data_IF_055721153551
#
_entry.id   IF_055721153551
#
_cell.length_a   1.000
_cell.length_b   1.000
_cell.length_c   1.000
_cell.angle_alpha   90.00
_cell.angle_beta   90.00
_cell.angle_gamma   90.00
#
_symmetry.space_group_name_H-M   'P 1'
#
loop_
_entity.id
_entity.type
_entity.pdbx_description
1 polymer ?
#
# COMPACT_ATOMS: atom_id res chain seq x y z
N UNK A 1 -45.61 -7.66 61.00
CA UNK A 1 -44.76 -8.54 60.24
C UNK A 1 -44.78 -8.05 58.56
N UNK A 2 -43.22 -7.86 58.54
CA UNK A 2 -42.73 -7.38 57.08
C UNK A 2 -42.07 -8.40 56.34
N UNK A 3 -42.96 -8.61 55.09
CA UNK A 3 -42.43 -9.47 54.51
C UNK A 3 -41.30 -8.67 52.90
N UNK A 4 -40.14 -9.61 53.10
CA UNK A 4 -39.42 -8.80 52.28
C UNK A 4 -39.26 -10.19 51.50
N UNK A 5 -39.40 -9.18 50.25
CA UNK A 5 -39.57 -10.22 48.59
C UNK A 5 -37.98 -9.87 48.30
N UNK A 6 -37.43 -10.72 48.15
CA UNK A 6 -36.14 -10.81 47.64
C UNK A 6 -35.82 -11.27 46.15
N UNK A 7 -35.75 -10.03 45.19
CA UNK A 7 -35.54 -10.43 43.54
C UNK A 7 -34.33 -10.82 43.34
N UNK A 8 -34.08 -11.89 42.65
CA UNK A 8 -32.95 -12.58 42.38
C UNK A 8 -32.56 -11.15 41.10
N UNK A 9 -31.16 -10.99 41.57
CA UNK A 9 -30.36 -10.42 40.07
C UNK A 9 -29.70 -11.45 39.43
N UNK A 10 -30.73 -11.52 38.14
CA UNK A 10 -30.29 -12.28 36.95
C UNK A 10 -28.58 -11.36 36.79
N UNK A 11 -27.32 -12.24 37.02
CA UNK A 11 -26.44 -11.66 36.31
C UNK A 11 -25.97 -12.11 35.00
N UNK A 12 -26.13 -11.26 34.10
CA UNK A 12 -26.26 -12.01 32.44
C UNK A 12 -24.75 -12.10 32.30
N UNK A 13 -24.28 -13.31 32.04
CA UNK A 13 -22.62 -13.74 31.56
C UNK A 13 -22.30 -12.64 29.98
N UNK A 14 -22.04 -11.80 29.91
CA UNK A 14 -21.27 -11.75 28.74
C UNK A 14 -20.58 -12.02 28.40
N UNK A 15 -20.31 -13.40 27.42
CA UNK A 15 -20.06 -14.11 26.80
C UNK A 15 -18.95 -13.23 26.04
N UNK A 16 -18.13 -12.40 25.89
CA UNK A 16 -16.90 -12.12 25.03
C UNK A 16 -16.45 -12.99 23.76
N UNK A 17 -16.88 -13.20 22.90
CA UNK A 17 -16.39 -14.36 21.65
C UNK A 17 -15.22 -13.69 21.83
N UNK A 18 -13.52 -14.34 21.80
CA UNK A 18 -12.60 -13.81 21.34
C UNK A 18 -12.73 -13.61 20.03
N UNK A 19 -12.28 -12.49 19.59
CA UNK A 19 -11.65 -11.91 17.88
C UNK A 19 -10.29 -13.13 17.93
N UNK A 20 -10.92 -14.15 16.49
CA UNK A 20 -10.37 -14.86 16.44
C UNK A 20 -8.71 -14.08 16.13
N UNK A 21 -7.97 -14.47 16.76
CA UNK A 21 -6.78 -13.80 15.80
C UNK A 21 -6.36 -13.89 14.63
N UNK A 22 -6.13 -13.47 14.01
CA UNK A 22 -5.59 -13.36 12.32
C UNK A 22 -4.32 -14.14 12.34
N UNK A 23 -3.78 -14.55 11.25
CA UNK A 23 -2.52 -15.20 11.06
C UNK A 23 -1.72 -13.94 11.32
N UNK A 24 -0.39 -14.16 11.47
CA UNK A 24 0.75 -13.67 12.15
C UNK A 24 2.06 -13.77 11.05
N UNK A 25 3.13 -13.25 10.22
CA UNK A 25 4.31 -13.56 10.01
C UNK A 25 5.11 -12.56 10.74
N UNK A 26 6.52 -13.39 11.15
CA UNK A 26 7.64 -12.69 11.64
C UNK A 26 8.70 -12.58 10.88
N UNK A 27 9.38 -11.66 10.10
CA UNK A 27 9.90 -11.66 8.90
C UNK A 27 11.54 -10.67 9.54
N UNK A 28 12.65 -10.75 8.76
CA UNK A 28 13.73 -9.74 8.60
C UNK A 28 13.29 -9.62 7.06
N UNK A 29 13.36 -8.43 6.71
CA UNK A 29 13.79 -7.57 5.89
C UNK A 29 14.41 -7.03 5.36
N UNK A 30 15.30 -6.78 4.43
CA UNK A 30 16.53 -6.59 3.94
C UNK A 30 16.16 -5.69 2.45
N UNK A 31 16.44 -4.00 2.84
CA UNK A 31 16.37 -3.13 1.44
C UNK A 31 17.47 -2.51 1.38
N UNK A 32 17.94 -3.26 0.18
CA UNK A 32 19.35 -3.23 -0.36
C UNK A 32 19.33 -2.40 -1.73
N UNK A 33 20.35 -1.50 -1.77
CA UNK A 33 20.30 -1.25 -3.39
C UNK A 33 21.83 -0.23 -3.31
N UNK A 34 22.38 -0.26 -4.39
CA UNK A 34 23.42 0.71 -4.93
C UNK A 34 22.85 1.44 -6.22
N UNK A 35 23.51 2.86 -5.82
CA UNK A 35 23.66 4.13 -7.03
C UNK A 35 24.90 4.10 -8.06
N UNK A 36 25.20 3.73 -9.10
CA UNK A 36 26.07 3.24 -9.89
C UNK A 36 26.13 4.38 -11.32
N UNK A 37 27.15 3.92 -11.29
CA UNK A 37 27.58 5.57 -12.75
C UNK A 37 27.88 6.98 -12.58
N UNK A 38 27.83 7.53 -10.97
CA UNK A 38 27.77 8.55 -10.84
C UNK A 38 29.36 9.24 -11.81
N UNK A 39 29.51 10.39 -12.20
CA UNK A 39 30.63 11.47 -12.47
C UNK A 39 30.91 12.00 -11.09
N UNK A 40 32.48 11.94 -10.42
CA UNK A 40 32.82 12.46 -9.40
C UNK A 40 32.68 13.90 -9.66
N UNK A 41 32.66 14.83 -9.41
CA UNK A 41 31.73 16.24 -8.91
C UNK A 41 30.86 16.27 -9.31
N UNK A 42 29.84 15.45 -9.36
CA UNK A 42 28.40 16.07 -9.71
C UNK A 42 27.50 15.99 -8.00
N UNK A 43 26.58 16.65 -8.52
CA UNK A 43 25.59 16.77 -7.32
C UNK A 43 24.52 15.58 -7.20
N UNK A 44 24.33 14.96 -6.05
CA UNK A 44 23.72 13.52 -5.92
C UNK A 44 22.86 13.62 -4.80
N UNK A 45 21.47 13.85 -4.85
CA UNK A 45 20.12 13.30 -3.99
C UNK A 45 19.57 12.36 -4.28
N UNK A 46 19.74 11.59 -2.82
CA UNK A 46 18.82 10.04 -2.29
C UNK A 46 17.83 10.10 -1.38
N UNK A 47 16.91 10.16 -2.02
CA UNK A 47 15.21 9.16 -1.05
C UNK A 47 15.32 8.10 -1.02
N UNK A 48 15.20 7.61 0.24
CA UNK A 48 14.65 6.16 0.43
C UNK A 48 13.37 6.09 0.97
N UNK A 49 12.61 5.13 0.64
CA UNK A 49 11.44 5.15 1.74
C UNK A 49 11.83 4.24 2.64
N UNK A 50 10.93 4.18 3.62
CA UNK A 50 10.60 3.68 4.77
C UNK A 50 9.33 3.02 4.76
N UNK A 51 9.49 1.68 5.39
CA UNK A 51 8.66 1.04 5.93
C UNK A 51 7.80 1.57 7.46
N UNK A 52 7.34 1.45 8.29
CA UNK A 52 6.72 2.18 9.10
C UNK A 52 5.63 1.41 9.94
N UNK A 53 5.38 1.40 11.14
CA UNK A 53 4.83 0.78 12.08
C UNK A 53 3.18 1.10 11.57
N UNK A 54 2.32 0.38 11.39
CA UNK A 54 0.75 0.46 11.48
C UNK A 54 -0.40 -0.40 12.75
N UNK A 55 -1.37 -0.37 12.28
CA UNK A 55 -2.27 -1.18 12.91
C UNK A 55 -2.17 -2.99 12.54
N UNK A 56 -1.80 -3.25 11.64
CA UNK A 56 -1.33 -4.36 11.23
C UNK A 56 0.12 -5.07 10.79
N UNK A 57 0.87 -3.59 10.85
CA UNK A 57 2.20 -4.46 10.98
C UNK A 57 3.18 -3.21 11.90
N UNK A 58 4.22 -4.28 12.66
CA UNK A 58 5.04 -3.64 13.40
C UNK A 58 6.40 -3.95 12.57
N UNK A 59 6.89 -2.45 12.37
CA UNK A 59 8.11 -2.73 11.68
C UNK A 59 9.06 -1.94 12.63
N UNK A 60 10.38 -2.38 12.89
CA UNK A 60 11.59 -2.17 13.98
C UNK A 60 12.40 -1.92 12.68
N UNK A 61 13.45 -0.71 12.46
CA UNK A 61 14.27 -0.28 11.77
C UNK A 61 15.44 -0.72 12.37
N UNK A 62 16.40 -2.32 12.29
CA UNK A 62 17.17 -2.78 13.09
C UNK A 62 18.59 -1.77 13.07
N UNK A 63 19.22 -1.68 11.36
CA UNK A 63 19.88 -1.01 11.37
C UNK A 63 19.61 0.08 10.09
N UNK A 64 20.34 0.39 9.97
CA UNK A 64 20.89 1.41 8.82
C UNK A 64 22.26 1.98 8.21
N UNK A 65 22.80 1.55 7.16
CA UNK A 65 24.07 1.48 6.81
C UNK A 65 24.08 1.97 5.04
N UNK A 66 25.17 2.92 5.14
CA UNK A 66 25.27 4.16 3.68
C UNK A 66 26.80 4.62 3.71
N UNK A 67 26.70 4.83 2.64
CA UNK A 67 28.12 5.53 1.99
C UNK A 67 28.08 7.30 1.87
N UNK A 68 26.65 7.66 2.81
CA UNK A 68 26.32 8.66 2.76
C UNK A 68 25.98 9.15 4.35
N UNK A 69 25.65 10.43 5.34
CA UNK A 69 25.07 10.48 5.89
C UNK A 69 23.41 10.21 5.76
N UNK A 70 22.69 9.65 6.86
CA UNK A 70 21.42 9.41 6.30
C UNK A 70 20.52 10.51 7.07
N UNK A 71 19.37 10.87 7.13
CA UNK A 71 18.65 12.01 7.84
C UNK A 71 16.71 11.59 7.31
N UNK A 72 16.40 11.00 8.42
CA UNK A 72 15.10 10.50 8.52
C UNK A 72 13.78 11.97 7.87
N UNK A 73 13.28 11.52 7.06
CA UNK A 73 12.55 12.73 6.79
C UNK A 73 11.05 12.17 6.84
N UNK A 74 10.11 13.21 6.82
CA UNK A 74 8.65 12.39 6.18
C UNK A 74 8.20 13.59 5.28
N UNK A 75 7.38 13.30 4.04
CA UNK A 75 6.94 14.17 3.48
C UNK A 75 5.38 15.00 4.19
N UNK A 76 4.35 15.65 3.45
CA UNK A 76 3.35 16.41 4.90
C UNK A 76 2.06 15.41 3.98
N UNK A 77 2.10 15.29 2.44
CA UNK A 77 0.40 14.92 2.18
C UNK A 77 0.02 13.42 2.42
N UNK A 78 0.86 12.42 2.65
CA UNK A 78 0.62 11.27 3.26
C UNK A 78 0.98 10.84 4.72
N UNK A 79 2.20 11.46 5.03
CA UNK A 79 3.16 10.75 6.19
C UNK A 79 3.89 10.49 5.88
N UNK A 80 4.16 9.88 4.56
CA UNK A 80 5.14 8.50 4.31
C UNK A 80 6.75 8.85 4.86
N UNK A 81 7.25 8.27 5.34
CA UNK A 81 8.27 8.41 5.84
C UNK A 81 9.82 7.77 4.88
N UNK A 82 10.82 8.34 5.07
CA UNK A 82 12.26 8.47 4.14
C UNK A 82 13.43 8.96 4.88
N UNK A 83 14.65 8.18 4.04
CA UNK A 83 15.88 8.56 4.83
C UNK A 83 15.89 9.31 3.60
N UNK A 84 17.12 10.73 3.99
CA UNK A 84 17.57 11.71 2.92
C UNK A 84 18.94 11.77 2.81
N UNK A 85 19.77 11.32 1.56
CA UNK A 85 21.00 11.47 1.78
C UNK A 85 21.58 12.23 1.05
N UNK A 86 22.42 13.40 0.68
CA UNK A 86 22.88 14.32 -0.47
C UNK A 86 24.61 14.35 -0.21
N UNK A 87 25.24 14.66 -1.22
CA UNK A 87 26.53 15.34 -1.61
C UNK A 87 26.36 16.13 -2.34
N UNK A 88 27.14 17.38 -2.85
CA UNK A 88 27.04 18.42 -3.60
C UNK A 88 28.56 18.07 -4.55
N UNK A 89 29.15 17.55 -4.15
CA UNK A 89 30.29 16.97 -5.21
C UNK A 89 30.54 15.35 -4.65
N UNK A 90 29.89 14.81 -5.79
CA UNK A 90 30.41 13.09 -5.70
C UNK A 90 31.80 12.79 -5.65
N UNK A 91 32.22 12.03 -4.41
CA UNK A 91 33.38 11.94 -3.99
C UNK A 91 33.44 10.18 -4.99
N UNK A 92 32.60 9.26 -5.04
CA UNK A 92 32.31 8.05 -5.82
C UNK A 92 31.49 7.77 -6.72
N UNK A 93 31.69 6.75 -7.94
CA UNK A 93 31.13 6.63 -8.67
C UNK A 93 29.96 5.63 -8.50
N UNK A 94 30.13 5.05 -7.13
CA UNK A 94 28.92 4.25 -6.89
C UNK A 94 28.93 3.97 -5.10
N UNK A 95 27.51 4.43 -4.77
CA UNK A 95 26.59 4.62 -3.71
C UNK A 95 26.03 3.21 -3.15
N UNK A 96 26.49 2.78 -1.79
CA UNK A 96 25.92 1.81 -1.31
C UNK A 96 24.63 2.40 -0.27
N UNK A 97 23.63 1.48 0.14
CA UNK A 97 22.68 1.47 1.09
C UNK A 97 22.10 0.40 1.74
N UNK A 98 21.97 0.22 2.57
CA UNK A 98 20.94 -0.97 2.96
C UNK A 98 20.08 -0.49 4.87
N UNK A 99 19.15 -1.04 4.60
CA UNK A 99 18.30 -0.80 5.53
C UNK A 99 17.80 -2.17 6.27
N UNK A 100 17.69 -2.27 7.39
CA UNK A 100 17.28 -3.60 8.09
C UNK A 100 16.53 -3.65 8.74
N UNK A 101 14.96 -4.23 8.21
CA UNK A 101 13.99 -4.78 9.16
C UNK A 101 13.40 -5.66 9.88
N UNK A 102 12.99 -5.58 11.36
CA UNK A 102 12.58 -6.54 11.59
C UNK A 102 10.57 -6.31 11.59
N UNK A 103 9.83 -7.33 11.47
CA UNK A 103 8.78 -7.00 10.93
C UNK A 103 7.59 -8.20 11.67
N UNK A 104 6.87 -7.90 11.98
CA UNK A 104 5.26 -8.84 12.36
C UNK A 104 3.98 -8.13 11.65
N UNK A 105 4.20 -8.87 10.62
CA UNK A 105 2.75 -8.40 9.62
C UNK A 105 1.68 -9.23 9.98
N UNK A 106 0.28 -8.78 10.58
CA UNK A 106 -0.86 -9.57 11.12
C UNK A 106 -1.22 -9.49 10.20
N UNK A 107 -2.75 -10.56 9.84
CA UNK A 107 -3.89 -10.64 8.87
C UNK A 107 -4.72 -9.67 9.03
N UNK A 108 -4.89 -8.58 8.23
CA UNK A 108 -6.27 -7.87 8.28
C UNK A 108 -7.21 -8.12 7.53
N UNK A 109 -8.56 -8.28 8.25
CA UNK A 109 -9.61 -8.75 8.04
C UNK A 109 -10.69 -7.85 8.16
N UNK A 110 -11.47 -7.17 7.21
CA UNK A 110 -12.42 -6.19 8.05
C UNK A 110 -14.00 -6.95 7.64
N UNK A 111 -14.67 -6.99 8.66
CA UNK A 111 -16.48 -7.88 8.33
C UNK A 111 -16.86 -6.92 7.88
N UNK A 112 -17.51 -7.55 6.95
CA UNK A 112 -18.00 -7.04 5.99
C UNK A 112 -20.02 -6.87 6.04
N UNK A 113 -19.71 -8.10 7.02
CA UNK A 113 -21.41 -7.65 7.38
C UNK A 113 -21.57 -7.55 9.09
N UNK A 114 -22.68 -6.78 9.64
CA UNK A 114 -22.89 -6.25 10.84
C UNK A 114 -21.75 -5.14 10.92
N UNK A 115 -22.06 -3.71 12.11
CA UNK A 115 -21.50 -2.71 12.29
C UNK A 115 -20.38 -2.75 12.98
N UNK A 116 -18.90 -1.93 12.47
CA UNK A 116 -18.26 -2.04 13.06
C UNK A 116 -18.16 -0.63 14.07
N UNK A 117 -17.81 -0.42 15.56
CA UNK A 117 -18.41 0.77 16.29
C UNK A 117 -16.99 0.90 16.51
N UNK A 118 -15.65 0.95 15.42
CA UNK A 118 -14.04 1.18 15.96
C UNK A 118 -13.84 1.76 14.45
N UNK A 119 -14.64 2.74 13.47
CA UNK A 119 -13.88 2.95 12.19
C UNK A 119 -13.37 4.47 12.71
N UNK A 120 -12.30 4.69 12.37
CA UNK A 120 -11.57 6.06 12.76
C UNK A 120 -12.27 7.02 11.58
N UNK A 121 -13.05 8.00 11.94
CA UNK A 121 -13.73 8.74 10.94
C UNK A 121 -12.34 9.45 10.26
N UNK A 122 -12.79 9.71 9.20
CA UNK A 122 -11.63 10.44 7.61
C UNK A 122 -12.06 12.20 8.22
N UNK A 123 -10.69 12.94 8.82
CA UNK A 123 -10.94 14.34 8.46
C UNK A 123 -10.75 14.93 7.38
N UNK A 124 -11.70 15.95 6.87
CA UNK A 124 -11.96 16.62 5.54
C UNK A 124 -11.18 16.60 4.80
N UNK A 125 -9.94 16.91 5.21
CA UNK A 125 -8.86 17.12 4.05
C UNK A 125 -8.21 15.79 3.92
N UNK A 126 -8.07 14.66 4.69
CA UNK A 126 -8.08 13.43 3.70
C UNK A 126 -9.36 12.88 3.22
N UNK A 127 -10.32 13.12 3.81
CA UNK A 127 -11.58 12.75 2.75
C UNK A 127 -11.53 13.27 1.43
N UNK A 128 -11.62 14.41 1.37
CA UNK A 128 -11.18 15.33 -0.19
C UNK A 128 -10.21 15.02 -0.91
N UNK A 129 -9.07 14.55 -0.34
CA UNK A 129 -7.49 13.73 -0.74
C UNK A 129 -7.78 12.30 -1.21
N UNK A 130 -8.51 11.49 -1.08
CA UNK A 130 -9.37 10.39 -1.53
C UNK A 130 -9.89 10.21 -1.96
N UNK A 131 -10.61 11.17 -2.33
CA UNK A 131 -11.79 11.67 -3.58
C UNK A 131 -11.56 12.37 -4.49
N UNK A 132 -9.86 13.02 -4.38
CA UNK A 132 -9.26 13.78 -5.63
C UNK A 132 -9.03 12.94 -6.78
N UNK A 133 -8.81 13.45 -7.85
CA UNK A 133 -7.26 12.80 -9.08
C UNK A 133 -6.24 13.06 -8.68
N UNK A 134 -5.09 11.76 -9.21
CA UNK A 134 -3.88 11.89 -9.28
C UNK A 134 -4.12 11.81 -10.80
N UNK A 135 -2.78 12.53 -11.23
CA UNK A 135 -2.09 12.16 -12.22
C UNK A 135 -2.25 11.56 -13.34
N UNK A 136 -2.15 10.33 -12.76
CA UNK A 136 -2.66 9.14 -13.69
C UNK A 136 -3.92 8.37 -13.34
N UNK A 137 -4.46 9.27 -12.25
CA UNK A 137 -6.30 8.51 -12.08
C UNK A 137 -7.13 9.46 -11.91
N UNK A 138 -7.57 9.79 -13.50
CA UNK A 138 -9.01 10.91 -13.25
C UNK A 138 -10.12 10.29 -12.68
N UNK A 139 -11.03 11.11 -11.96
CA UNK A 139 -11.70 10.86 -11.27
C UNK A 139 -13.38 10.89 -12.26
N UNK A 140 -13.10 11.34 -13.75
CA UNK A 140 -13.94 11.55 -14.81
C UNK A 140 -13.86 11.16 -16.11
N UNK A 141 -14.49 11.12 -17.11
CA UNK A 141 -14.46 10.78 -18.97
C UNK A 141 -14.33 9.25 -18.60
N UNK A 142 -13.64 8.35 -18.96
CA UNK A 142 -13.84 7.20 -19.55
C UNK A 142 -14.51 6.20 -18.02
N UNK A 143 -13.55 6.01 -17.08
CA UNK A 143 -13.37 5.00 -15.99
C UNK A 143 -14.90 5.41 -15.21
N UNK A 144 -15.04 6.58 -15.13
CA UNK A 144 -16.14 7.46 -14.30
C UNK A 144 -17.72 6.43 -15.25
N UNK A 145 -17.70 7.15 -16.51
CA UNK A 145 -18.68 5.88 -17.43
C UNK A 145 -18.55 4.45 -17.36
N UNK A 146 -17.87 4.08 -17.12
CA UNK A 146 -17.61 2.30 -16.86
C UNK A 146 -18.39 2.32 -15.33
N UNK A 147 -17.81 3.15 -14.40
CA UNK A 147 -18.28 2.71 -12.88
C UNK A 147 -19.64 3.06 -12.95
N UNK A 148 -19.89 4.44 -13.85
CA UNK A 148 -21.92 4.39 -13.22
C UNK A 148 -22.46 3.40 -13.72
N UNK A 149 -21.88 3.01 -15.26
CA UNK A 149 -22.58 1.46 -15.63
C UNK A 149 -22.53 0.36 -14.31
N UNK A 150 -21.79 -0.15 -13.97
CA UNK A 150 -21.19 -0.93 -13.52
C UNK A 150 -22.07 -1.27 -11.85
N UNK A 151 -22.44 0.10 -11.17
CA UNK A 151 -23.02 0.32 -9.99
C UNK A 151 -24.19 0.68 -10.16
N UNK A 152 -25.17 0.27 -11.30
CA UNK A 152 -26.25 0.74 -11.62
C UNK A 152 -27.05 -0.33 -10.66
N UNK A 153 -28.43 0.50 -10.32
CA UNK A 153 -29.09 -0.50 -9.48
C UNK A 153 -28.44 -1.01 -7.93
N UNK A 154 -26.93 -0.60 -7.45
CA UNK A 154 -26.53 -0.93 -6.25
C UNK A 154 -26.63 0.41 -5.30
N UNK A 155 -27.65 0.19 -3.95
CA UNK A 155 -27.69 1.21 -2.67
C UNK A 155 -26.85 1.57 -1.81
N UNK A 156 -25.94 0.77 -1.68
CA UNK A 156 -25.00 0.65 -0.88
C UNK A 156 -23.59 1.11 -1.61
N UNK A 157 -22.70 1.65 -0.45
CA UNK A 157 -21.79 2.10 -1.01
C UNK A 157 -20.29 0.69 -1.02
N UNK A 158 -20.94 -0.60 0.09
CA UNK A 158 -20.50 -1.40 -0.23
C UNK A 158 -20.42 -2.44 -1.53
N UNK A 159 -21.99 -2.38 -1.87
CA UNK A 159 -22.61 -2.93 -3.03
C UNK A 159 -21.91 -2.67 -4.16
N UNK A 160 -21.73 -1.24 -4.17
CA UNK A 160 -21.00 -0.31 -5.32
C UNK A 160 -19.21 -0.43 -5.32
N UNK A 161 -18.62 -0.18 -4.46
CA UNK A 161 -17.43 -1.15 -4.36
C UNK A 161 -17.31 -2.24 -4.79
N UNK A 162 -17.57 -3.18 -4.64
CA UNK A 162 -17.61 -5.17 -4.91
C UNK A 162 -18.44 -4.85 -6.71
N UNK A 163 -19.09 -3.91 -7.15
CA UNK A 163 -19.74 -4.46 -8.32
C UNK A 163 -18.10 -3.50 -9.09
N UNK A 164 -17.36 -2.88 -8.57
CA UNK A 164 -16.08 -1.89 -9.34
C UNK A 164 -15.22 -3.37 -9.04
N UNK A 165 -14.81 -3.50 -8.21
CA UNK A 165 -13.72 -4.87 -7.73
C UNK A 165 -14.05 -5.90 -8.63
N UNK A 166 -15.33 -6.76 -8.80
CA UNK A 166 -15.26 -7.31 -9.74
C UNK A 166 -15.37 -7.17 -11.16
N UNK A 167 -15.98 -5.72 -11.73
CA UNK A 167 -15.47 -5.06 -12.62
C UNK A 167 -13.89 -5.45 -13.25
N UNK A 168 -13.12 -5.08 -12.27
CA UNK A 168 -11.59 -4.96 -12.49
C UNK A 168 -11.40 -6.42 -12.86
N UNK A 169 -11.51 -7.04 -11.86
CA UNK A 169 -11.28 -8.72 -11.42
C UNK A 169 -11.44 -9.65 -13.11
N UNK A 170 -12.69 -8.99 -13.87
CA UNK A 170 -12.93 -10.18 -14.72
C UNK A 170 -12.79 -9.42 -16.21
N UNK A 171 -12.42 -8.30 -16.48
CA UNK A 171 -11.65 -7.14 -17.27
C UNK A 171 -11.27 -7.12 -17.63
N UNK A 172 -9.50 -7.33 -16.18
CA UNK A 172 -7.86 -6.99 -16.36
C UNK A 172 -6.99 -8.74 -16.84
N UNK A 173 -6.44 -8.26 -16.92
CA UNK A 173 -5.26 -10.14 -17.21
C UNK A 173 -3.86 -9.18 -16.91
N UNK A 174 -3.54 -9.84 -15.91
CA UNK A 174 -2.58 -9.64 -14.96
C UNK A 174 -0.85 -10.17 -16.37
N UNK A 175 -0.91 -9.22 -17.24
CA UNK A 175 0.14 -9.20 -18.11
C UNK A 175 0.81 -8.73 -18.16
N UNK A 176 2.20 -8.32 -18.28
CA UNK A 176 3.34 -7.42 -18.70
C UNK A 176 4.09 -7.66 -19.26
N UNK A 177 3.72 -8.10 -20.80
CA UNK A 177 4.39 -8.11 -21.90
C UNK A 177 4.03 -6.82 -22.70
N UNK A 178 5.09 -6.74 -23.43
CA UNK A 178 4.64 -5.05 -24.46
C UNK A 178 5.23 -3.80 -23.42
N UNK A 179 4.69 -2.85 -24.16
CA UNK A 179 5.05 -1.46 -22.93
C UNK A 179 3.73 -0.58 -22.68
N UNK A 180 3.77 0.25 -21.50
CA UNK A 180 2.41 1.17 -21.01
C UNK A 180 2.03 0.37 -19.66
N UNK A 181 2.68 -0.93 -19.17
CA UNK A 181 1.78 -1.41 -18.25
C UNK A 181 3.05 -0.85 -16.79
N UNK A 182 2.36 -1.02 -15.91
CA UNK A 182 3.01 -1.10 -14.27
C UNK A 182 3.31 0.52 -14.06
N UNK A 183 2.50 1.68 -14.59
CA UNK A 183 2.71 3.07 -14.65
C UNK A 183 1.24 3.54 -13.53
N UNK A 184 0.38 2.63 -13.58
CA UNK A 184 -1.35 2.69 -13.28
C UNK A 184 -1.90 3.62 -13.61
N UNK A 185 -1.67 4.03 -14.98
CA UNK A 185 -2.56 5.01 -16.08
C UNK A 185 -3.73 4.47 -16.14
N UNK A 186 -4.66 5.05 -15.29
CA UNK A 186 -6.42 4.48 -15.69
C UNK A 186 -7.15 4.42 -17.21
N UNK A 187 -6.64 5.37 -18.02
CA UNK A 187 -6.72 5.56 -18.84
C UNK A 187 -6.19 4.56 -20.48
N UNK A 188 -5.04 3.94 -20.25
CA UNK A 188 -4.39 3.34 -20.36
C UNK A 188 -4.85 2.10 -20.19
N UNK A 189 -5.20 1.03 -18.75
CA UNK A 189 -5.79 0.48 -18.04
C UNK A 189 -7.20 0.45 -18.82
N UNK A 190 -8.51 0.89 -18.86
CA UNK A 190 -9.40 1.22 -19.43
C UNK A 190 -9.42 0.48 -21.09
N UNK A 191 -8.40 0.74 -22.04
CA UNK A 191 -7.80 0.45 -23.09
C UNK A 191 -7.26 -1.06 -23.14
N UNK A 192 -6.13 -1.22 -22.36
CA UNK A 192 -5.68 -2.14 -22.77
C UNK A 192 -6.22 -3.63 -22.00
N UNK A 193 -7.00 -3.31 -20.96
CA UNK A 193 -7.29 -4.23 -19.87
C UNK A 193 -6.74 -5.09 -19.44
N UNK A 194 -5.15 -4.79 -19.06
CA UNK A 194 -4.10 -5.89 -18.67
C UNK A 194 -2.99 -4.40 -18.20
N UNK A 195 -2.16 -5.08 -17.38
CA UNK A 195 -0.85 -4.97 -16.85
C UNK A 195 -0.32 -5.15 -15.12
N UNK A 196 0.05 -4.83 -14.55
CA UNK A 196 0.15 -5.32 -12.93
C UNK A 196 -0.42 -4.97 -12.27
N UNK A 197 -0.09 -5.38 -11.00
CA UNK A 197 -1.09 -4.79 -10.01
C UNK A 197 -1.49 -3.16 -9.85
N UNK A 198 -0.19 -2.37 -10.18
CA UNK A 198 -0.63 -0.59 -10.46
C UNK A 198 -1.43 -0.68 -10.95
N UNK A 199 -1.88 -1.27 -12.45
CA UNK A 199 -2.87 -0.90 -13.08
C UNK A 199 -4.28 -1.42 -12.73
N UNK A 200 -4.02 -2.73 -12.27
CA UNK A 200 -5.76 -3.07 -11.52
C UNK A 200 -5.77 -2.60 -10.75
N UNK A 201 -4.95 -1.50 -9.49
CA UNK A 201 -5.35 -0.88 -8.45
C UNK A 201 -6.10 0.62 -8.64
N UNK A 202 -5.26 1.06 -9.89
CA UNK A 202 -5.35 2.49 -10.39
C UNK A 202 -7.05 2.43 -10.87
N UNK A 203 -6.99 2.09 -11.93
CA UNK A 203 -8.69 1.79 -12.54
C UNK A 203 -9.48 1.21 -11.05
N UNK A 204 -9.43 0.55 -10.32
CA UNK A 204 -10.48 0.60 -9.43
C UNK A 204 -10.42 1.91 -8.54
N UNK A 205 -9.68 2.25 -7.94
CA UNK A 205 -9.16 4.29 -6.73
C UNK A 205 -10.26 4.52 -8.21
N UNK A 206 -9.77 5.19 -9.49
CA UNK A 206 -10.17 6.01 -10.09
C UNK A 206 -11.79 5.56 -10.29
N UNK A 207 -12.43 4.61 -10.72
CA UNK A 207 -13.81 4.33 -10.77
C UNK A 207 -14.43 4.39 -9.08
N UNK A 208 -14.02 3.83 -8.27
CA UNK A 208 -14.16 4.07 -6.62
C UNK A 208 -14.67 6.00 -6.28
N UNK A 209 -13.42 6.93 -6.57
CA UNK A 209 -13.40 8.04 -6.37
C UNK A 209 -14.47 8.83 -7.46
N UNK A 210 -14.72 8.16 -8.66
CA UNK A 210 -16.04 8.68 -9.56
C UNK A 210 -17.36 8.59 -9.02
N UNK A 211 -17.17 7.37 -7.90
CA UNK A 211 -18.56 7.04 -7.51
C UNK A 211 -18.97 7.64 -5.82
N UNK A 212 -18.33 8.88 -5.64
CA UNK A 212 -17.78 9.38 -3.87
C UNK A 212 -17.00 8.23 -3.15
N UNK A 213 -16.64 6.88 -3.22
CA UNK A 213 -15.97 5.89 -2.53
C UNK A 213 -15.48 6.28 -2.51
N UNK A 214 -14.04 7.17 -1.08
CA UNK A 214 -12.91 7.55 -1.13
C UNK A 214 -11.65 6.29 -1.02
N UNK A 215 -11.33 6.22 -1.87
CA UNK A 215 -9.90 5.36 -2.21
C UNK A 215 -8.55 5.65 -1.97
N UNK A 216 -7.49 4.77 -1.69
CA UNK A 216 -6.23 5.02 -1.42
C UNK A 216 -5.38 4.01 -2.03
N UNK A 217 -4.27 4.42 -2.33
CA UNK A 217 -2.50 3.46 -2.94
C UNK A 217 -2.26 3.10 -2.13
N UNK A 218 -1.68 1.99 -1.59
CA UNK A 218 -1.07 1.13 -0.83
C UNK A 218 0.29 0.53 -1.57
N UNK A 219 1.68 1.00 -1.26
CA UNK A 219 2.83 0.51 -2.12
C UNK A 219 3.81 -0.31 -1.05
N UNK A 220 4.29 -1.48 -1.06
CA UNK A 220 5.31 -2.15 -0.77
C UNK A 220 5.75 -3.26 -1.01
N UNK A 221 5.81 -5.26 -0.53
CA UNK A 221 6.86 -5.64 -1.15
C UNK A 221 6.10 -7.06 -0.76
N UNK A 222 5.67 -7.87 -1.70
CA UNK A 222 5.12 -9.18 -1.54
C UNK A 222 6.17 -10.11 -1.29
N UNK A 223 6.14 -10.88 0.15
CA UNK A 223 6.79 -11.66 0.60
C UNK A 223 6.65 -13.28 0.40
N UNK A 224 7.47 -14.21 -0.48
CA UNK A 224 7.30 -15.26 -1.11
C UNK A 224 6.34 -16.09 0.40
N UNK A 225 5.92 -16.72 -0.37
CA UNK A 225 4.93 -17.54 0.46
C UNK A 225 5.54 -19.24 0.26
N UNK A 226 6.32 -19.43 -0.68
CA UNK A 226 6.87 -21.01 -0.74
C UNK A 226 8.35 -21.16 0.19
N UNK A 227 8.68 -20.05 0.66
CA UNK A 227 9.53 -20.10 0.68
C UNK A 227 10.29 -19.44 2.79
N UNK A 228 11.01 -20.32 3.34
CA UNK A 228 12.11 -19.51 4.86
C UNK A 228 12.56 -18.23 4.42
N UNK A 229 13.19 -17.85 3.38
CA UNK A 229 14.02 -16.77 3.18
C UNK A 229 14.19 -16.77 1.98
N UNK A 230 15.03 -15.76 1.11
CA UNK A 230 15.15 -14.99 -0.51
C UNK A 230 15.31 -14.33 -0.44
N UNK A 231 15.68 -13.90 -2.05
CA UNK A 231 15.20 -12.57 -2.56
C UNK A 231 13.56 -12.21 -2.89
N UNK A 232 13.38 -11.17 -2.69
CA UNK A 232 11.82 -10.35 -2.88
C UNK A 232 12.03 -9.69 -4.46
N UNK A 233 11.31 -9.73 -5.37
CA UNK A 233 11.89 -9.65 -7.12
C UNK A 233 11.57 -8.57 -7.14
N UNK A 234 10.51 -7.81 -6.56
CA UNK A 234 9.86 -6.52 -6.93
C UNK A 234 9.33 -5.90 -5.93
N UNK A 235 8.79 -4.95 -6.34
CA UNK A 235 7.18 -4.29 -5.35
C UNK A 235 6.17 -4.81 -5.38
N UNK A 236 5.06 -4.86 -4.64
CA UNK A 236 3.87 -4.83 -4.90
C UNK A 236 2.69 -3.57 -4.47
N UNK A 237 1.39 -3.75 -4.61
CA UNK A 237 0.46 -2.36 -4.61
C UNK A 237 -0.24 -3.18 -4.20
N UNK A 238 -1.40 -2.46 -3.20
CA UNK A 238 -2.93 -2.86 -3.29
C UNK A 238 -3.50 -1.54 -2.92
N UNK A 239 -5.14 -1.59 -2.83
CA UNK A 239 -6.13 -0.47 -2.78
C UNK A 239 -6.89 -0.99 -1.51
N UNK A 240 -6.97 0.41 -1.07
CA UNK A 240 -8.49 0.16 0.43
C UNK A 240 -9.33 1.21 -0.21
N UNK A 241 -10.67 0.91 -0.18
CA UNK A 241 -11.68 1.78 -0.11
C UNK A 241 -12.20 2.40 1.30
N UNK A 242 -12.96 3.10 1.44
CA UNK A 242 -13.20 3.95 2.92
C UNK A 242 -14.80 3.75 2.66
N UNK A 243 -15.79 3.04 4.03
CA UNK A 243 -16.82 3.02 4.39
C UNK A 243 -17.19 3.79 6.27
N UNK A 244 -18.12 4.73 6.18
CA UNK A 244 -18.44 5.54 7.00
C UNK A 244 -18.66 4.78 8.45
N UNK A 245 -19.05 3.57 8.40
CA UNK A 245 -19.09 2.48 9.31
C UNK A 245 -18.51 1.63 9.50
N UNK A 246 -17.32 1.13 8.69
CA UNK A 246 -16.46 0.06 8.77
C UNK A 246 -15.01 0.58 8.88
N UNK A 247 -14.50 1.95 7.84
CA UNK A 247 -13.36 2.60 7.69
C UNK A 247 -12.75 1.93 6.74
N UNK A 248 -11.13 1.62 6.65
CA UNK A 248 -10.66 1.57 5.20
C UNK A 248 -10.44 -0.45 5.14
N UNK A 249 -11.36 -0.22 3.80
CA UNK A 249 -11.43 -2.29 3.78
C UNK A 249 -10.46 -1.87 2.44
N UNK A 250 -9.24 -2.99 2.31
CA UNK A 250 -9.19 -3.22 1.90
C UNK A 250 -8.87 -4.16 0.84
N UNK A 251 -8.36 -4.68 -0.27
CA UNK A 251 -8.77 -4.49 -1.66
C UNK A 251 -7.36 -5.20 -2.56
N UNK A 252 -7.25 -6.73 -2.91
CA UNK A 252 -6.11 -6.95 -3.87
C UNK A 252 -6.72 -7.76 -4.90
N UNK A 253 -7.12 -7.30 -6.00
CA UNK A 253 -7.56 -7.58 -6.89
C UNK A 253 -6.72 -8.39 -7.99
N UNK A 254 -5.39 -7.89 -7.82
CA UNK A 254 -4.22 -8.87 -8.64
C UNK A 254 -3.83 -9.68 -8.16
N UNK A 255 -3.92 -9.83 -6.94
CA UNK A 255 -3.56 -11.35 -5.97
C UNK A 255 -4.82 -12.39 -6.32
N UNK A 256 -6.21 -11.55 -6.24
CA UNK A 256 -7.59 -12.30 -6.45
C UNK A 256 -7.66 -12.45 -7.84
N UNK A 257 -6.58 -12.22 -8.90
CA UNK A 257 -6.77 -12.68 -10.29
C UNK A 257 -5.67 -13.79 -10.34
N UNK A 258 -4.89 -13.87 -9.40
CA UNK A 258 -3.77 -15.03 -9.63
C UNK A 258 -4.16 -16.04 -8.60
N UNK A 259 -5.38 -15.99 -7.71
CA UNK A 259 -6.03 -16.68 -7.33
C UNK A 259 -7.09 -16.79 -7.10
N UNK A 260 -8.11 -17.12 -8.47
CA UNK A 260 -9.23 -17.19 -8.43
C UNK A 260 -10.32 -17.40 -7.11
N UNK A 261 -9.79 -18.59 -6.09
CA UNK A 261 -10.03 -19.24 -5.37
C UNK A 261 -10.12 -18.22 -4.29
N UNK A 262 -9.53 -17.38 -3.75
CA UNK A 262 -9.73 -16.30 -2.38
C UNK A 262 -10.08 -15.23 -3.75
N UNK A 263 -10.94 -14.82 -4.02
CA UNK A 263 -11.71 -13.74 -5.00
C UNK A 263 -12.37 -12.75 -3.56
N UNK A 264 -12.89 -13.75 -2.96
CA UNK A 264 -13.97 -13.17 -1.83
C UNK A 264 -13.13 -12.57 -0.70
N UNK A 265 -11.80 -13.15 -0.45
CA UNK A 265 -11.01 -13.06 0.28
C UNK A 265 -10.22 -12.09 -0.04
N UNK A 266 -10.08 -11.37 -0.80
CA UNK A 266 -9.07 -10.05 -1.49
C UNK A 266 -9.95 -9.22 -1.06
N UNK A 267 -11.55 -9.14 -1.26
CA UNK A 267 -12.57 -8.31 -1.35
C UNK A 267 -12.90 -7.65 0.51
N UNK A 268 -12.01 -7.71 1.07
CA UNK A 268 -12.15 -7.18 2.67
C UNK A 268 -10.66 -7.55 3.56
N UNK A 269 -9.82 -8.80 2.78
CA UNK A 269 -8.81 -9.09 3.62
C UNK A 269 -7.19 -8.69 2.76
N UNK A 270 -6.40 -8.54 3.56
CA UNK A 270 -5.00 -8.39 3.24
C UNK A 270 -4.35 -9.71 4.43
N UNK A 271 -3.52 -10.52 3.44
CA UNK A 271 -2.27 -11.72 3.92
C UNK A 271 -1.30 -11.12 4.78
N UNK A 272 -0.65 -12.17 5.40
CA UNK A 272 0.73 -11.76 5.81
C UNK A 272 1.77 -11.64 5.39
N UNK A 273 1.53 -11.88 3.90
CA UNK A 273 2.65 -11.87 2.77
C UNK A 273 2.92 -10.75 2.16
N UNK A 274 3.47 -9.50 3.08
CA UNK A 274 3.49 -8.30 2.62
C UNK A 274 4.13 -7.73 3.53
N UNK A 275 5.01 -6.87 3.34
CA UNK A 275 5.14 -5.68 4.18
C UNK A 275 5.19 -3.99 3.19
N UNK A 276 3.93 -3.10 4.05
CA UNK A 276 3.79 -1.69 3.64
C UNK A 276 5.18 -1.29 3.53
N UNK A 277 5.54 -0.18 2.71
CA UNK A 277 6.01 0.91 2.74
C UNK A 277 5.12 2.69 2.48
N UNK A 278 4.70 2.81 1.99
CA UNK A 278 4.27 4.22 0.92
C UNK A 278 2.85 4.62 0.75
N UNK A 279 1.90 5.11 1.16
CA UNK A 279 0.38 5.83 0.40
C UNK A 279 0.81 6.52 -0.51
N UNK A 280 -0.27 7.01 -0.80
CA UNK A 280 -0.85 7.12 -2.19
C UNK A 280 0.18 7.60 -3.36
N UNK A 281 -0.50 8.77 -4.05
CA UNK A 281 0.38 8.98 -5.34
C UNK A 281 0.91 10.48 -5.56
N UNK A 282 1.44 11.08 -7.06
CA UNK A 282 1.91 12.38 -7.09
C UNK A 282 2.31 12.64 -5.93
N UNK A 283 3.41 11.85 -4.98
CA UNK A 283 4.18 12.32 -3.81
C UNK A 283 5.00 13.52 -4.60
N UNK A 284 5.23 14.50 -3.60
CA UNK A 284 5.90 15.22 -3.29
C UNK A 284 7.06 14.95 -1.96
N UNK A 285 8.36 14.72 -2.27
CA UNK A 285 9.65 14.02 -1.46
C UNK A 285 9.72 15.27 -0.14
N UNK A 286 10.73 14.51 0.75
CA UNK A 286 10.78 15.85 1.99
C UNK A 286 12.45 15.24 2.20
N UNK A 287 13.69 16.63 1.57
CA UNK A 287 13.46 17.74 0.83
C UNK A 287 12.50 17.47 -0.51
N UNK A 288 11.84 18.82 -1.10
CA UNK A 288 11.19 18.32 -2.27
C UNK A 288 12.77 18.41 -3.13
N UNK A 289 11.97 17.04 -4.44
CA UNK A 289 12.93 16.90 -5.71
C UNK A 289 12.50 17.78 -6.20
N UNK A 290 13.79 17.71 -7.24
CA UNK A 290 13.36 18.82 -8.69
C UNK A 290 12.51 18.22 -9.32
N UNK A 291 12.59 17.14 -9.86
CA UNK A 291 11.63 16.64 -10.82
C UNK A 291 10.15 16.60 -10.19
N UNK A 292 9.41 15.97 -11.06
CA UNK A 292 7.41 15.76 -10.81
C UNK A 292 7.27 15.27 -9.38
N UNK A 293 6.32 15.34 -9.22
CA UNK A 293 5.92 14.61 -7.97
C UNK A 293 5.86 13.00 -8.37
N UNK A 294 6.27 12.38 -7.47
CA UNK A 294 6.50 10.81 -7.99
C UNK A 294 5.05 9.97 -7.74
N UNK A 295 5.11 9.08 -9.24
CA UNK A 295 3.63 8.31 -9.38
C UNK A 295 3.74 7.31 -8.35
N UNK A 296 5.00 7.05 -6.95
CA UNK A 296 4.30 6.13 -6.35
C UNK A 296 6.58 6.23 -5.83
N UNK A 297 6.13 5.85 -4.56
CA UNK A 297 7.34 5.68 -4.01
C UNK A 297 7.79 4.73 -2.81
N UNK A 298 8.29 3.47 -3.77
CA UNK A 298 8.43 2.16 -3.43
C UNK A 298 10.45 1.55 -3.58
N UNK A 299 10.41 2.65 -4.45
CA UNK A 299 12.03 2.57 -5.11
C UNK A 299 12.92 3.61 -4.41
N UNK A 300 13.96 3.54 -4.20
CA UNK A 300 14.64 4.82 -3.98
C UNK A 300 14.73 5.93 -5.39
N UNK A 301 14.29 7.20 -4.92
CA UNK A 301 14.35 8.00 -5.73
C UNK A 301 15.58 8.91 -5.75
N UNK A 302 16.19 9.21 -6.91
CA UNK A 302 17.80 9.59 -6.98
C UNK A 302 17.25 10.79 -8.16
N UNK A 303 18.79 11.87 -8.26
CA UNK A 303 18.87 13.11 -8.74
C UNK A 303 20.21 13.30 -8.81
N UNK A 304 20.67 13.64 -9.84
CA UNK A 304 21.94 13.66 -10.13
C UNK A 304 22.21 15.27 -11.04
N UNK A 305 22.62 16.20 -10.50
CA UNK A 305 22.55 17.69 -11.02
C UNK A 305 20.78 18.31 -11.21
N UNK A 306 20.20 17.40 -10.24
CA UNK A 306 18.73 18.13 -10.26
C UNK A 306 18.06 17.08 -10.83
N UNK A 307 18.31 16.54 -12.02
CA UNK A 307 17.81 15.41 -12.93
C UNK A 307 17.51 13.93 -12.72
N UNK A 308 16.24 13.30 -12.89
CA UNK A 308 16.27 11.97 -11.95
C UNK A 308 17.17 11.10 -12.42
N UNK A 309 17.70 10.39 -11.92
CA UNK A 309 18.78 9.32 -12.22
C UNK A 309 18.39 8.12 -11.96
N UNK A 310 18.45 7.19 -12.71
CA UNK A 310 17.83 5.68 -13.15
C UNK A 310 18.87 4.69 -12.76
N UNK A 311 20.05 4.51 -13.01
CA UNK A 311 21.04 3.77 -12.58
C UNK A 311 20.98 3.26 -11.27
N UNK A 312 20.07 2.43 -10.58
CA UNK A 312 19.89 1.98 -9.00
C UNK A 312 19.61 0.33 -9.52
N UNK A 313 20.74 -0.38 -8.68
CA UNK A 313 20.33 -1.40 -8.67
C UNK A 313 19.83 -2.48 -7.11
N UNK A 314 18.51 -3.10 -7.00
CA UNK A 314 18.45 -3.37 -6.21
C UNK A 314 18.72 -4.74 -5.74
N UNK A 315 18.73 -4.85 -4.60
CA UNK A 315 18.67 -6.43 -4.04
C UNK A 315 18.31 -6.43 -2.24
N UNK A 316 16.73 -6.76 -2.75
CA UNK A 316 16.26 -6.95 -1.04
C UNK A 316 15.97 -8.41 -1.27
N UNK A 317 15.94 -8.57 0.40
CA UNK A 317 15.57 -10.40 0.80
C UNK A 317 14.80 -10.42 1.97
N UNK A 318 14.47 -11.41 2.44
CA UNK A 318 13.79 -11.82 3.83
C UNK A 318 14.14 -13.05 4.40
N UNK A 319 13.88 -12.82 5.58
CA UNK A 319 14.15 -14.33 6.65
C UNK A 319 12.82 -14.78 7.36
N UNK A 320 12.37 -15.61 7.17
CA UNK A 320 11.40 -16.24 8.41
C UNK A 320 12.02 -15.95 9.56
N UNK A 321 11.58 -15.41 10.88
CA UNK A 321 12.16 -15.43 12.34
C UNK A 321 11.49 -16.49 12.97
N UNK A 322 12.42 -17.44 13.25
CA UNK A 322 11.29 -19.05 13.52
C UNK A 322 10.77 -18.54 14.94
N UNK A 323 10.20 -18.99 15.68
CA UNK A 323 9.58 -18.64 17.06
C UNK A 323 10.83 -19.64 17.67
N UNK A 324 10.96 -18.89 18.61
CA UNK A 324 12.13 -19.18 19.73
C UNK A 324 11.28 -20.34 20.55
N UNK A 325 11.98 -21.49 20.10
CA UNK A 325 11.08 -23.14 21.14
C UNK A 325 11.80 -22.75 22.39
#
# INVERSE_FOLDING_TARGET
MLNRLLLPLLLSAIFAIPARAGDSRHFTFRYEFAVRNITPGQQVRIWIPLAHSDQFQTVNVVSTTGDLPLKQMREREYGNEMLYASEEKASKAEYHFTVEYDVVRNERVVPLTGTTHLAAKLSEQERRRFLESDRLVPVTGLPAEIAAKEVAGRTTDLERARALYDYVFRTMRYDKSGTGWGRGDTLWACDSKRGNCTDFHSLFISMARSQKIPARYEMGFSIPTDKHSGEVPGYHCWSDFYLKDRGWIPVDISEAWKHPEKHDYFFGAHDVNRVQFTLGRDITLSPPQQGQPLNYFVFPYVEVDGKEFSNVAMSNSFADVSAGT
#
